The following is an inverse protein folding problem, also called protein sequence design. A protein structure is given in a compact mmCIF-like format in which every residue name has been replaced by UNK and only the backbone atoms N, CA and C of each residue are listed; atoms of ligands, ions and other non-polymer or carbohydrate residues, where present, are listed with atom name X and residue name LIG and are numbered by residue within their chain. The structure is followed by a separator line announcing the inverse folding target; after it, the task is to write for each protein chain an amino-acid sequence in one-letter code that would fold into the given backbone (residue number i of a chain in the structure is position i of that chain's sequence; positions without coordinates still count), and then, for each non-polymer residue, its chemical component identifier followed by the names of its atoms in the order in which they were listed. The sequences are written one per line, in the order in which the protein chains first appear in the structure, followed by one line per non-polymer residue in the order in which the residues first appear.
data_IF_745182706326
#
_entry.id   IF_745182706326
#
_cell.length_a   1.000
_cell.length_b   1.000
_cell.length_c   1.000
_cell.angle_alpha   90.00
_cell.angle_beta   90.00
_cell.angle_gamma   90.00
#
_symmetry.space_group_name_H-M   'P 1'
#
loop_
_entity.id
_entity.type
_entity.pdbx_description
1 polymer ?
#
# COMPACT_ATOMS: atom_id res chain seq x y z
N UNK A 1 -12.58 -29.12 -6.27
CA UNK A 1 -12.40 -27.55 -5.73
C UNK A 1 -11.10 -27.39 -6.47
N UNK A 2 -10.74 -26.99 -7.72
CA UNK A 2 -9.78 -27.00 -8.53
C UNK A 2 -8.98 -25.77 -7.89
N UNK A 3 -7.82 -26.03 -7.08
CA UNK A 3 -6.81 -24.82 -7.00
C UNK A 3 -6.30 -24.48 -8.53
N UNK A 4 -6.52 -23.15 -8.51
CA UNK A 4 -5.79 -22.69 -9.81
C UNK A 4 -4.46 -22.31 -9.02
N UNK A 5 -3.42 -22.77 -9.23
CA UNK A 5 -1.64 -22.40 -9.29
C UNK A 5 -1.50 -21.65 -9.95
N UNK A 6 -1.89 -20.89 -10.19
CA UNK A 6 -1.21 -19.13 -11.07
C UNK A 6 0.27 -19.34 -10.81
N UNK A 7 1.27 -20.32 -11.64
CA UNK A 7 2.80 -19.68 -12.00
C UNK A 7 3.38 -18.48 -11.77
N UNK A 8 2.86 -17.35 -11.42
CA UNK A 8 4.13 -16.46 -11.45
C UNK A 8 5.19 -16.61 -11.27
N UNK A 9 5.89 -16.33 -12.68
CA UNK A 9 7.35 -16.26 -12.66
C UNK A 9 7.89 -15.38 -12.20
N UNK A 10 8.22 -15.31 -10.92
CA UNK A 10 8.55 -14.21 -9.84
C UNK A 10 10.31 -14.13 -11.26
N UNK A 11 10.25 -12.90 -11.86
CA UNK A 11 11.30 -12.26 -12.26
C UNK A 11 11.49 -11.20 -11.08
N UNK A 12 12.21 -11.73 -9.74
CA UNK A 12 12.84 -11.03 -8.73
C UNK A 12 13.94 -10.30 -8.99
N UNK A 13 13.75 -9.28 -10.27
CA UNK A 13 14.85 -7.98 -10.31
C UNK A 13 15.00 -7.37 -9.13
N UNK A 14 15.62 -7.04 -8.37
CA UNK A 14 16.48 -6.80 -7.30
C UNK A 14 15.80 -5.11 -7.59
N UNK A 15 14.59 -4.50 -6.92
CA UNK A 15 14.45 -3.50 -6.66
C UNK A 15 14.68 -3.05 -5.59
N UNK A 16 15.94 -2.62 -5.44
CA UNK A 16 16.39 -1.54 -3.89
C UNK A 16 15.31 -0.22 -3.87
N UNK A 17 15.12 -0.53 -2.70
CA UNK A 17 14.43 0.48 -1.97
C UNK A 17 14.86 1.44 -1.77
N UNK A 18 14.63 2.80 -2.55
CA UNK A 18 14.97 3.92 -2.26
C UNK A 18 13.94 4.51 -1.56
N UNK A 19 14.04 4.95 -0.38
CA UNK A 19 13.14 5.51 0.64
C UNK A 19 13.19 7.08 0.43
N UNK A 20 12.27 7.48 -0.90
CA UNK A 20 12.64 8.67 -1.10
C UNK A 20 11.50 9.46 0.22
N UNK A 21 12.05 10.20 1.38
CA UNK A 21 11.14 10.97 2.39
C UNK A 21 10.54 12.51 1.74
N UNK A 22 9.80 12.42 0.94
CA UNK A 22 9.34 13.43 0.40
C UNK A 22 8.58 14.01 1.72
N UNK A 23 9.36 15.31 2.48
CA UNK A 23 8.83 16.37 3.27
C UNK A 23 8.02 17.25 2.00
N UNK A 24 6.75 17.55 2.39
CA UNK A 24 6.16 18.22 2.12
C UNK A 24 5.98 18.93 3.08
N UNK A 25 6.69 20.21 3.26
CA UNK A 25 6.65 21.65 4.41
C UNK A 25 5.46 22.55 3.15
N UNK A 26 4.23 22.15 4.12
CA UNK A 26 3.36 23.35 3.95
C UNK A 26 3.23 24.42 4.42
N UNK A 27 3.76 25.48 3.72
CA UNK A 27 3.84 27.07 4.41
C UNK A 27 2.86 27.82 4.09
N UNK A 28 2.00 27.23 4.75
CA UNK A 28 0.67 28.56 5.42
C UNK A 28 0.42 29.42 5.30
N UNK A 29 0.71 30.68 3.86
CA UNK A 29 0.73 31.98 4.46
C UNK A 29 -0.93 32.42 4.22
N UNK A 30 -1.23 33.21 5.31
CA UNK A 30 -2.70 33.40 5.65
C UNK A 30 -3.09 34.72 4.79
N UNK A 31 -3.39 34.70 3.94
CA UNK A 31 -3.78 35.84 3.50
C UNK A 31 -5.81 35.53 3.11
N UNK A 32 -6.65 35.67 3.85
CA UNK A 32 -8.04 36.30 3.55
C UNK A 32 -8.62 36.68 3.80
N UNK A 33 -9.00 38.24 3.02
CA UNK A 33 -10.10 38.85 3.44
C UNK A 33 -10.80 38.68 2.34
N UNK A 34 -12.09 37.65 2.90
CA UNK A 34 -13.37 37.73 2.27
C UNK A 34 -14.23 39.56 2.26
N UNK A 35 -14.00 39.84 0.94
CA UNK A 35 -15.29 40.87 1.75
C UNK A 35 -16.27 40.37 1.13
N UNK A 36 -17.24 40.19 2.16
CA UNK A 36 -18.63 40.22 2.20
C UNK A 36 -19.24 41.82 1.69
N UNK A 37 -20.17 41.27 0.58
CA UNK A 37 -20.64 42.19 0.07
C UNK A 37 -22.04 42.39 0.92
N UNK A 38 -22.22 44.37 1.33
CA UNK A 38 -23.04 44.73 2.11
C UNK A 38 -24.40 44.45 1.30
N UNK A 39 -25.48 43.95 2.39
CA UNK A 39 -26.41 44.09 1.56
C UNK A 39 -26.76 45.39 2.13
N UNK A 40 -27.48 46.05 0.99
CA UNK A 40 -28.03 47.04 1.31
C UNK A 40 -29.65 47.27 1.42
N UNK A 41 -29.91 47.16 2.58
CA UNK A 41 -31.38 46.89 2.87
C UNK A 41 -31.99 48.25 1.98
N UNK A 42 -33.18 48.35 1.39
CA UNK A 42 -33.83 48.82 0.84
C UNK A 42 -35.12 48.77 1.47
N UNK A 43 -35.60 49.77 1.84
CA UNK A 43 -36.57 49.85 3.08
C UNK A 43 -37.82 49.89 2.02
N UNK A 44 -38.76 49.17 2.78
CA UNK A 44 -40.07 49.53 3.13
C UNK A 44 -41.33 49.08 1.66
N UNK A 45 -41.58 47.45 1.90
CA UNK A 45 -43.39 47.49 1.73
C UNK A 45 -43.48 46.36 2.45
N UNK A 46 -44.42 46.85 3.50
CA UNK A 46 -44.48 45.87 4.24
C UNK A 46 -45.92 44.72 3.63
N UNK A 47 -45.47 43.63 3.33
CA UNK A 47 -46.35 42.61 2.81
C UNK A 47 -47.11 42.00 4.35
N UNK A 48 -48.21 42.04 4.41
CA UNK A 48 -49.47 41.42 4.98
C UNK A 48 -48.76 40.17 5.56
N UNK A 49 -47.91 39.96 6.73
CA UNK A 49 -47.98 37.99 6.76
C UNK A 49 -49.31 37.66 7.28
N UNK A 50 -49.44 37.16 6.76
CA UNK A 50 -50.43 36.08 7.04
C UNK A 50 -49.57 34.88 7.87
N UNK A 51 -49.97 34.70 9.18
CA UNK A 51 -49.88 33.66 9.63
C UNK A 51 -50.15 32.19 9.18
N UNK A 52 -49.09 31.44 8.83
CA UNK A 52 -49.12 29.79 8.41
C UNK A 52 -49.47 29.02 9.44
N UNK A 53 -50.70 28.62 9.88
CA UNK A 53 -50.90 27.65 10.87
C UNK A 53 -49.63 26.52 10.38
N UNK A 54 -49.07 26.47 12.16
CA UNK A 54 -47.85 25.55 11.73
C UNK A 54 -48.10 24.98 11.63
N UNK A 55 -49.25 23.95 11.48
CA UNK A 55 -49.17 22.11 11.32
C UNK A 55 -49.36 22.07 9.72
N UNK A 56 -49.68 23.05 9.05
CA UNK A 56 -49.45 22.73 7.64
C UNK A 56 -48.00 23.21 7.12
N UNK A 57 -47.25 23.33 7.62
CA UNK A 57 -45.78 23.35 7.50
C UNK A 57 -45.47 21.80 7.65
N UNK A 58 -45.30 21.36 8.37
CA UNK A 58 -44.97 19.93 8.78
C UNK A 58 -45.38 18.94 8.00
N UNK A 59 -46.47 19.11 7.29
CA UNK A 59 -46.96 18.11 5.92
C UNK A 59 -46.17 18.13 4.50
N UNK A 60 -45.55 19.17 4.45
CA UNK A 60 -44.83 19.09 2.93
C UNK A 60 -43.67 18.65 3.06
N UNK A 61 -42.94 19.10 4.00
CA UNK A 61 -41.64 18.63 4.30
C UNK A 61 -41.55 16.79 3.85
N UNK A 62 -42.37 16.57 2.95
CA UNK A 62 -41.96 15.28 2.67
C UNK A 62 -40.19 15.15 1.60
N UNK A 63 -39.37 14.14 2.57
CA UNK A 63 -38.20 14.55 2.06
C UNK A 63 -38.21 14.09 0.44
N UNK A 64 -37.64 15.32 -0.33
CA UNK A 64 -37.51 15.36 -1.76
C UNK A 64 -36.26 14.24 -1.89
N UNK A 65 -36.87 13.57 -1.85
CA UNK A 65 -35.93 12.19 -2.50
C UNK A 65 -34.73 12.50 -3.59
N UNK A 66 -33.98 12.53 -3.60
CA UNK A 66 -33.03 12.52 -5.37
C UNK A 66 -33.71 12.46 -6.33
N UNK A 67 -34.26 12.90 -7.14
CA UNK A 67 -34.74 12.19 -8.25
C UNK A 67 -33.98 11.78 -9.62
N UNK A 68 -32.54 11.65 -9.30
CA UNK A 68 -31.77 11.19 -10.56
C UNK A 68 -30.33 11.24 -9.86
N UNK A 69 -29.89 10.51 -10.25
CA UNK A 69 -28.32 10.08 -9.81
C UNK A 69 -26.96 10.43 -11.11
N UNK A 70 -26.30 11.11 -11.08
CA UNK A 70 -25.58 11.61 -12.35
C UNK A 70 -23.68 10.84 -12.18
N UNK A 71 -23.58 10.55 -12.57
CA UNK A 71 -21.35 9.32 -12.52
C UNK A 71 -20.84 10.68 -13.26
N UNK A 72 -19.48 10.97 -12.30
CA UNK A 72 -18.45 11.29 -12.98
C UNK A 72 -17.47 10.43 -12.84
N UNK A 73 -16.72 10.20 -13.60
CA UNK A 73 -15.22 9.41 -13.84
C UNK A 73 -13.93 10.53 -13.75
N UNK A 74 -13.23 10.84 -12.91
CA UNK A 74 -12.28 11.45 -13.14
C UNK A 74 -12.57 13.07 -13.29
N UNK A 75 -13.85 13.40 -12.46
CA UNK A 75 -14.51 14.89 -12.25
C UNK A 75 -15.17 14.62 -13.94
N UNK A 76 -15.39 14.22 -14.94
CA UNK A 76 -15.80 14.09 -16.16
C UNK A 76 -17.19 13.30 -15.83
N UNK A 77 -18.41 14.38 -16.61
CA UNK A 77 -20.01 13.73 -16.22
C UNK A 77 -19.95 12.43 -17.55
N UNK A 78 -20.49 11.83 -16.96
CA UNK A 78 -20.73 10.24 -18.00
C UNK A 78 -21.94 10.32 -18.24
N UNK A 79 -22.92 10.43 -17.60
CA UNK A 79 -24.34 10.13 -17.76
C UNK A 79 -25.16 10.67 -16.60
N UNK A 80 -26.65 10.57 -16.69
CA UNK A 80 -27.66 10.77 -15.58
C UNK A 80 -28.79 9.58 -15.73
N UNK A 81 -29.44 9.43 -14.55
CA UNK A 81 -30.31 7.96 -14.54
C UNK A 81 -31.48 8.65 -13.23
N UNK A 82 -32.94 8.10 -13.43
CA UNK A 82 -33.42 8.05 -12.05
C UNK A 82 -33.09 6.59 -11.76
N UNK A 83 -32.71 5.83 -12.50
CA UNK A 83 -32.56 4.26 -12.24
C UNK A 83 -31.04 4.78 -10.89
N UNK A 84 -31.36 4.97 -9.51
CA UNK A 84 -30.07 6.06 -8.70
C UNK A 84 -29.92 4.25 -8.36
N UNK A 85 -30.42 3.40 -7.83
CA UNK A 85 -30.43 1.64 -7.20
C UNK A 85 -29.55 0.70 -8.02
N UNK A 86 -29.89 0.66 -9.34
CA UNK A 86 -29.67 0.08 -10.35
C UNK A 86 -28.53 0.04 -10.60
N UNK A 87 -27.95 2.28 -10.94
CA UNK A 87 -26.62 2.16 -11.12
C UNK A 87 -25.40 1.82 -9.79
N UNK A 88 -26.01 2.11 -8.59
CA UNK A 88 -25.35 1.68 -7.80
C UNK A 88 -24.83 0.03 -7.59
N UNK A 89 -25.94 -1.04 -7.95
CA UNK A 89 -25.47 -1.86 -8.02
C UNK A 89 -24.73 -2.35 -9.40
N UNK A 90 -24.86 -1.52 -10.50
CA UNK A 90 -24.15 -2.05 -11.38
C UNK A 90 -22.25 -1.73 -11.54
N UNK A 91 -22.00 -0.73 -10.43
CA UNK A 91 -20.96 -0.20 -10.19
C UNK A 91 -20.10 -1.21 -9.21
N UNK A 92 -20.97 -1.84 -8.20
CA UNK A 92 -20.84 -2.96 -7.38
C UNK A 92 -20.59 -4.35 -8.01
N UNK A 93 -21.18 -4.15 -9.22
CA UNK A 93 -20.88 -5.44 -9.72
C UNK A 93 -19.53 -5.75 -10.76
N UNK A 94 -19.39 -4.71 -11.01
CA UNK A 94 -18.00 -4.55 -11.95
C UNK A 94 -16.66 -4.89 -10.89
N UNK A 95 -16.71 -4.45 -9.75
CA UNK A 95 -16.03 -4.46 -9.19
C UNK A 95 -16.01 -6.14 -8.40
N UNK A 96 -16.96 -6.23 -8.26
CA UNK A 96 -17.48 -8.05 -8.01
C UNK A 96 -16.56 -9.02 -8.97
N UNK A 97 -17.09 -8.40 -10.25
CA UNK A 97 -16.75 -9.72 -11.17
C UNK A 97 -15.03 -9.45 -11.81
N UNK A 98 -14.46 -8.49 -11.48
CA UNK A 98 -13.05 -8.10 -11.52
C UNK A 98 -12.44 -9.33 -10.84
N UNK A 99 -13.13 -9.22 -9.63
CA UNK A 99 -12.39 -10.57 -8.26
C UNK A 99 -13.08 -11.51 -8.47
N UNK A 100 -13.40 -11.91 -9.35
CA UNK A 100 -14.47 -13.21 -9.11
C UNK A 100 -13.93 -14.76 -9.39
N UNK A 101 -12.58 -14.60 -10.06
CA UNK A 101 -11.10 -15.32 -10.00
C UNK A 101 -10.52 -15.43 -8.97
N UNK A 102 -10.66 -14.55 -8.07
CA UNK A 102 -9.69 -14.98 -6.69
C UNK A 102 -9.99 -15.09 -5.37
N UNK A 103 -9.27 -15.21 -4.23
CA UNK A 103 -10.13 -15.94 -2.86
C UNK A 103 -11.16 -14.79 -2.20
N UNK A 104 -11.56 -15.42 -1.14
CA UNK A 104 -12.49 -14.27 -0.61
C UNK A 104 -12.05 -12.93 -0.26
N UNK A 105 -10.46 -13.46 0.10
CA UNK A 105 -9.95 -12.48 1.03
C UNK A 105 -9.59 -11.45 -0.02
N UNK A 106 -9.54 -11.54 -1.09
CA UNK A 106 -9.35 -10.25 -2.03
C UNK A 106 -10.29 -9.18 -2.11
N UNK A 107 -9.86 -7.90 -1.89
CA UNK A 107 -10.46 -6.87 -2.25
C UNK A 107 -10.26 -6.01 -3.38
N UNK A 108 -11.59 -5.54 -4.20
CA UNK A 108 -11.13 -4.55 -4.98
C UNK A 108 -11.97 -3.07 -4.73
N UNK A 109 -11.46 -1.99 -5.65
CA UNK A 109 -12.05 -0.91 -5.26
C UNK A 109 -11.37 0.01 -6.92
N UNK A 110 -12.15 1.35 -6.98
CA UNK A 110 -12.27 1.83 -8.22
C UNK A 110 -10.66 2.68 -7.95
N UNK A 111 -9.37 2.79 -8.51
CA UNK A 111 -8.25 3.38 -8.79
C UNK A 111 -8.14 5.08 -9.10
N UNK A 112 -9.25 5.27 -10.04
CA UNK A 112 -9.71 6.56 -10.42
C UNK A 112 -10.64 6.93 -9.65
N UNK A 113 -10.91 8.08 -9.70
CA UNK A 113 -12.68 9.16 -8.97
C UNK A 113 -13.70 8.71 -9.71
N UNK A 114 -14.29 7.85 -9.12
CA UNK A 114 -15.76 7.52 -9.55
C UNK A 114 -17.04 8.12 -8.22
N UNK A 115 -17.41 8.76 -8.68
CA UNK A 115 -18.67 9.50 -8.12
C UNK A 115 -19.80 9.14 -9.05
N UNK A 116 -21.15 9.40 -7.75
CA UNK A 116 -22.08 9.24 -8.08
C UNK A 116 -22.83 10.44 -7.47
N UNK A 117 -23.31 11.33 -8.15
CA UNK A 117 -23.77 12.94 -7.58
C UNK A 117 -25.47 12.48 -7.62
N UNK A 118 -26.32 12.67 -6.34
CA UNK A 118 -27.70 12.20 -6.11
C UNK A 118 -28.08 13.96 -6.50
N UNK A 119 -28.99 14.24 -6.93
CA UNK A 119 -29.76 15.44 -6.78
C UNK A 119 -31.35 15.62 -7.99
N UNK A 120 -31.88 16.73 -8.38
CA UNK A 120 -32.80 16.77 -8.94
C UNK A 120 -32.82 16.80 -10.20
N UNK A 121 -33.80 16.24 -11.36
CA UNK A 121 -32.99 16.27 -12.57
C UNK A 121 -33.88 17.71 -13.20
N UNK A 122 -32.59 18.83 -13.91
CA UNK A 122 -32.90 19.80 -14.12
C UNK A 122 -32.12 20.59 -15.43
N UNK A 123 -32.33 19.74 -16.58
CA UNK A 123 -31.59 20.35 -18.04
C UNK A 123 -31.30 18.97 -18.45
N UNK A 124 -31.07 17.82 -17.39
CA UNK A 124 -29.60 16.88 -18.45
C UNK A 124 -30.63 15.86 -18.54
N UNK A 125 -30.51 15.30 -19.89
CA UNK A 125 -31.06 14.46 -20.55
C UNK A 125 -30.78 13.08 -19.40
N UNK A 126 -31.91 12.52 -19.18
CA UNK A 126 -31.91 11.20 -18.36
C UNK A 126 -31.63 10.23 -19.48
N UNK A 127 -31.04 8.64 -19.12
CA UNK A 127 -31.03 7.78 -20.17
C UNK A 127 -30.90 6.25 -18.90
N UNK A 128 -30.94 5.09 -19.21
CA UNK A 128 -30.84 4.17 -18.16
C UNK A 128 -29.42 3.81 -17.47
N UNK A 129 -29.73 3.15 -16.66
CA UNK A 129 -28.18 2.89 -15.80
C UNK A 129 -27.43 2.21 -16.67
N UNK A 130 -28.01 1.19 -17.07
CA UNK A 130 -27.46 0.37 -18.84
C UNK A 130 -26.78 1.29 -19.65
N UNK A 131 -27.41 2.42 -19.52
CA UNK A 131 -27.20 3.30 -20.79
C UNK A 131 -25.48 4.20 -20.20
N UNK A 132 -26.01 4.62 -19.24
CA UNK A 132 -24.55 5.24 -18.24
C UNK A 132 -23.43 4.42 -17.99
N UNK A 133 -23.94 2.94 -17.74
CA UNK A 133 -22.63 1.86 -17.39
C UNK A 133 -21.92 1.61 -19.32
N UNK A 134 -23.05 1.50 -19.92
CA UNK A 134 -22.04 1.38 -21.29
C UNK A 134 -20.88 1.94 -21.82
N UNK A 135 -21.95 3.69 -21.31
CA UNK A 135 -20.95 5.01 -21.59
C UNK A 135 -19.72 4.46 -21.03
N UNK A 136 -19.46 4.55 -19.59
CA UNK A 136 -18.17 4.25 -18.87
C UNK A 136 -17.67 3.31 -19.08
N UNK A 137 -17.56 2.36 -19.98
CA UNK A 137 -17.10 1.32 -20.32
C UNK A 137 -15.67 1.59 -20.32
N UNK A 138 -14.77 1.37 -20.07
CA UNK A 138 -13.34 0.98 -20.70
C UNK A 138 -12.77 2.51 -20.01
N UNK A 139 -13.75 2.99 -18.78
CA UNK A 139 -13.02 4.33 -18.19
C UNK A 139 -12.79 4.08 -16.62
N UNK A 140 -13.31 2.73 -16.29
CA UNK A 140 -12.60 2.57 -14.85
C UNK A 140 -11.44 1.99 -14.75
N UNK A 141 -10.89 2.52 -13.86
CA UNK A 141 -9.55 1.91 -13.25
C UNK A 141 -9.68 1.26 -11.93
N UNK A 142 -9.59 -0.06 -11.77
CA UNK A 142 -9.17 -1.06 -10.85
C UNK A 142 -8.15 -1.29 -10.25
N UNK A 143 -8.40 -0.94 -8.72
CA UNK A 143 -7.25 -1.38 -7.46
C UNK A 143 -7.61 -2.81 -7.12
N UNK A 144 -6.88 -3.43 -6.81
CA UNK A 144 -7.33 -5.08 -6.79
C UNK A 144 -5.83 -5.54 -5.79
N UNK A 145 -6.48 -6.09 -4.40
CA UNK A 145 -5.90 -6.48 -3.06
C UNK A 145 -5.49 -7.66 -2.50
N UNK A 146 -4.50 -8.75 -2.81
CA UNK A 146 -4.78 -10.22 -2.57
C UNK A 146 -3.49 -10.53 -1.75
N UNK A 147 -4.26 -11.38 -1.18
CA UNK A 147 -2.58 -12.17 0.06
C UNK A 147 -1.88 -13.32 -1.17
N UNK A 148 -0.20 -12.80 -1.20
CA UNK A 148 0.23 -14.13 -2.13
C UNK A 148 1.09 -15.28 -0.99
N UNK A 149 1.12 -16.30 -0.54
CA UNK A 149 1.61 -16.99 0.19
C UNK A 149 2.85 -17.45 -0.39
N UNK A 150 4.44 -17.54 -0.34
CA UNK A 150 4.84 -18.36 -0.69
C UNK A 150 6.17 -18.69 0.53
N UNK A 151 6.51 -19.92 -0.14
CA UNK A 151 7.99 -20.23 1.16
C UNK A 151 9.40 -19.94 0.96
N UNK A 152 10.05 -19.29 1.22
CA UNK A 152 11.74 -19.12 1.21
C UNK A 152 12.76 -19.44 2.18
N UNK A 153 13.57 -19.71 1.86
CA UNK A 153 14.62 -20.44 2.84
C UNK A 153 15.14 -18.95 3.72
N UNK A 154 15.37 -19.20 4.89
CA UNK A 154 16.33 -18.85 6.14
C UNK A 154 17.89 -19.06 5.91
N UNK A 155 18.74 -17.84 5.69
CA UNK A 155 19.97 -18.29 6.13
C UNK A 155 20.24 -18.44 7.12
N UNK A 156 21.18 -19.58 7.00
CA UNK A 156 22.22 -19.95 8.31
C UNK A 156 23.12 -19.03 8.79
N UNK A 157 23.95 -18.64 10.51
CA UNK A 157 25.19 -17.98 10.76
C UNK A 157 25.79 -18.76 10.74
N UNK A 158 27.50 -18.58 10.46
CA UNK A 158 28.22 -19.54 10.93
C UNK A 158 28.94 -18.52 12.63
N UNK A 159 29.09 -19.73 13.46
CA UNK A 159 29.07 -19.52 14.27
C UNK A 159 30.81 -20.47 14.83
N UNK A 160 31.75 -18.63 14.73
CA UNK A 160 33.51 -19.80 15.31
C UNK A 160 33.38 -20.05 16.72
N UNK A 161 33.95 -21.12 16.90
CA UNK A 161 34.56 -21.11 18.52
C UNK A 161 35.95 -21.31 18.00
N UNK A 162 37.20 -20.76 19.35
CA UNK A 162 38.53 -20.90 19.59
C UNK A 162 38.87 -22.24 20.38
N UNK A 163 39.92 -22.76 19.78
CA UNK A 163 40.23 -24.02 20.83
C UNK A 163 41.79 -23.50 21.13
N UNK A 164 41.89 -23.84 22.13
CA UNK A 164 43.28 -22.98 22.66
C UNK A 164 44.59 -24.03 22.47
N UNK A 165 43.63 -25.62 22.48
CA UNK A 165 44.80 -26.92 22.40
C UNK A 165 45.47 -27.32 21.03
N UNK A 166 44.60 -26.09 19.84
CA UNK A 166 44.85 -26.27 18.77
C UNK A 166 45.99 -25.29 17.77
N UNK A 167 46.57 -25.67 16.78
CA UNK A 167 47.53 -24.87 16.13
C UNK A 167 46.25 -23.61 15.39
N UNK A 168 47.17 -22.41 15.05
CA UNK A 168 46.15 -21.45 14.26
C UNK A 168 45.45 -21.81 12.82
N UNK A 169 46.46 -22.83 12.31
CA UNK A 169 46.09 -23.08 10.91
C UNK A 169 44.74 -24.35 11.31
N UNK A 170 44.49 -24.48 12.01
CA UNK A 170 43.34 -25.98 12.36
C UNK A 170 42.11 -24.82 12.34
N UNK A 171 41.32 -25.77 11.60
CA UNK A 171 39.95 -25.10 10.89
C UNK A 171 38.56 -26.70 10.51
N UNK A 172 37.90 -27.19 11.29
CA UNK A 172 37.19 -27.87 11.29
C UNK A 172 35.65 -27.28 11.60
N UNK A 173 34.77 -28.00 10.75
CA UNK A 173 33.50 -27.24 10.87
C UNK A 173 32.58 -28.88 11.70
N UNK A 174 31.97 -28.78 12.89
CA UNK A 174 31.78 -29.65 13.75
C UNK A 174 30.30 -29.59 14.06
N UNK A 175 29.47 -28.91 13.40
CA UNK A 175 28.28 -28.62 13.06
C UNK A 175 28.05 -28.02 11.37
N UNK A 176 27.38 -28.66 10.50
CA UNK A 176 27.13 -27.98 9.36
C UNK A 176 26.14 -27.22 9.37
N UNK A 177 25.54 -26.03 8.59
CA UNK A 177 25.10 -25.34 8.47
C UNK A 177 23.68 -25.65 7.53
N UNK A 178 22.43 -25.79 8.51
CA UNK A 178 21.34 -26.11 7.61
C UNK A 178 20.42 -24.71 7.26
N UNK A 179 20.13 -24.78 6.32
CA UNK A 179 18.80 -23.35 5.82
C UNK A 179 18.05 -23.56 6.60
N UNK A 180 16.90 -23.12 7.31
CA UNK A 180 15.36 -22.99 7.17
C UNK A 180 15.08 -22.18 6.49
N UNK A 181 13.42 -22.59 7.01
CA UNK A 181 12.52 -22.11 5.67
C UNK A 181 11.42 -21.42 6.81
N UNK A 182 10.72 -20.55 5.86
CA UNK A 182 9.58 -19.76 6.59
C UNK A 182 8.78 -19.39 5.26
N UNK A 183 7.23 -19.28 6.01
CA UNK A 183 6.33 -18.77 4.79
C UNK A 183 5.96 -17.50 5.21
N UNK A 184 5.61 -17.13 3.60
CA UNK A 184 5.81 -15.62 4.06
C UNK A 184 4.66 -14.82 3.20
N UNK A 185 3.14 -14.21 3.75
CA UNK A 185 2.56 -13.78 3.22
C UNK A 185 3.05 -12.10 2.96
N UNK A 186 2.87 -12.07 1.41
CA UNK A 186 2.72 -10.84 0.99
C UNK A 186 1.51 -10.23 0.30
N UNK A 187 0.68 -8.86 1.37
CA UNK A 187 -0.32 -8.40 0.76
C UNK A 187 0.26 -7.89 -0.80
N UNK A 188 -0.36 -7.84 -1.88
CA UNK A 188 0.05 -7.35 -3.03
C UNK A 188 -1.17 -6.74 -4.08
N UNK A 189 -1.15 -5.28 -4.18
CA UNK A 189 -1.82 -4.51 -4.79
C UNK A 189 -1.52 -4.10 -6.48
N UNK A 190 -2.18 -4.56 -7.05
CA UNK A 190 -2.36 -4.49 -8.73
C UNK A 190 -3.47 -3.43 -9.17
N UNK A 191 -3.03 -1.97 -9.95
CA UNK A 191 -3.98 -1.38 -10.59
C UNK A 191 -4.21 -2.00 -11.92
N UNK A 192 -5.08 -1.91 -12.50
CA UNK A 192 -4.85 -2.58 -13.87
C UNK A 192 -4.67 -3.46 -14.58
N UNK A 193 -4.31 -4.54 -13.20
CA UNK A 193 -3.45 -5.99 -13.95
C UNK A 193 -1.81 -5.87 -13.47
N UNK A 194 -1.60 -4.78 -13.52
CA UNK A 194 0.30 -3.91 -12.90
C UNK A 194 0.40 -4.05 -11.52
N UNK A 195 1.33 -4.97 -11.41
CA UNK A 195 1.36 -4.61 -9.72
C UNK A 195 2.06 -3.01 -9.40
N UNK A 196 1.31 -2.69 -8.26
CA UNK A 196 1.84 -1.53 -8.26
C UNK A 196 2.47 -1.82 -6.37
N UNK A 197 2.02 -2.57 -5.87
CA UNK A 197 2.61 -2.30 -4.26
C UNK A 197 2.51 -3.87 -3.38
N UNK A 198 4.04 -4.19 -3.12
CA UNK A 198 3.60 -5.43 -2.19
C UNK A 198 4.35 -5.57 -0.72
N UNK A 199 3.62 -5.95 -0.03
CA UNK A 199 3.70 -5.45 1.66
C UNK A 199 4.01 -6.52 2.34
N UNK A 200 4.91 -6.88 2.89
CA UNK A 200 4.80 -8.19 3.53
C UNK A 200 3.99 -8.26 4.88
N UNK A 201 2.80 -8.90 5.08
CA UNK A 201 2.22 -8.91 6.29
C UNK A 201 2.54 -9.72 7.68
N UNK A 202 2.67 -10.91 6.87
CA UNK A 202 2.83 -12.62 7.64
C UNK A 202 4.37 -12.85 7.50
N UNK A 203 4.92 -13.94 8.50
CA UNK A 203 6.17 -14.50 8.17
C UNK A 203 6.02 -15.52 9.58
N UNK A 204 5.87 -16.92 8.89
CA UNK A 204 6.15 -17.92 9.98
C UNK A 204 6.89 -18.67 9.69
N UNK A 205 7.61 -18.86 10.57
CA UNK A 205 8.50 -20.43 10.52
C UNK A 205 8.33 -21.64 10.21
N UNK A 206 8.69 -22.10 9.13
CA UNK A 206 7.94 -23.76 8.86
C UNK A 206 9.69 -24.68 9.28
N UNK A 207 10.64 -24.32 9.61
CA UNK A 207 11.86 -24.96 10.12
C UNK A 207 12.70 -24.16 10.04
N UNK A 208 13.47 -24.05 11.80
CA UNK A 208 14.56 -23.57 11.95
C UNK A 208 15.63 -23.63 11.21
N UNK A 209 16.94 -22.26 11.01
CA UNK A 209 17.91 -22.44 10.71
C UNK A 209 19.15 -23.08 11.45
N UNK A 210 19.33 -24.09 10.94
CA UNK A 210 20.87 -24.64 12.17
C UNK A 210 22.26 -24.03 11.86
N UNK A 211 22.72 -23.26 12.87
CA UNK A 211 24.11 -22.47 12.43
C UNK A 211 25.15 -23.78 11.89
N UNK A 212 26.22 -22.82 11.11
CA UNK A 212 26.92 -23.69 11.04
C UNK A 212 28.36 -23.46 12.18
N UNK A 213 28.72 -24.31 13.02
CA UNK A 213 29.93 -24.13 14.10
C UNK A 213 31.08 -24.68 13.64
N UNK A 214 32.26 -23.31 13.50
CA UNK A 214 33.72 -23.66 12.89
C UNK A 214 34.52 -23.35 13.84
N UNK A 215 35.54 -24.81 14.57
CA UNK A 215 36.29 -24.65 15.53
C UNK A 215 37.43 -24.45 14.27
N UNK A 216 38.23 -23.06 15.26
CA UNK A 216 39.50 -22.59 14.73
C UNK A 216 40.60 -22.69 16.20
N UNK A 217 41.68 -23.17 15.69
CA UNK A 217 42.66 -22.77 16.72
C UNK A 217 43.18 -21.41 17.11
N UNK A 218 43.27 -21.06 18.32
CA UNK A 218 43.80 -19.84 18.55
C UNK A 218 45.02 -19.13 18.31
N UNK A 219 45.17 -18.38 17.55
CA UNK A 219 45.82 -17.51 16.80
C UNK A 219 47.04 -17.05 18.51
N UNK A 220 48.44 -17.40 17.98
CA UNK A 220 49.37 -17.39 18.57
C UNK A 220 49.45 -16.21 18.47
N UNK A 221 49.64 -15.19 20.05
CA UNK A 221 49.93 -13.60 19.76
C UNK A 221 51.55 -14.10 19.73
N UNK A 222 51.88 -13.72 18.62
CA UNK A 222 53.61 -13.42 18.40
C UNK A 222 53.71 -12.20 18.76
N UNK A 223 53.82 -11.97 19.94
CA UNK A 223 54.52 -10.36 20.77
C UNK A 223 56.04 -10.88 20.98
N UNK A 224 57.08 -11.45 19.55
CA UNK A 224 58.07 -11.47 19.59
C UNK A 224 58.94 -10.07 20.40
N UNK A 225 59.37 -10.08 21.60
CA UNK A 225 60.19 -9.53 22.40
C UNK A 225 61.48 -9.63 21.57
N UNK A 226 61.95 -8.56 20.43
CA UNK A 226 63.18 -8.08 20.30
C UNK A 226 64.22 -7.75 21.44
N UNK A 227 64.29 -9.04 21.47
CA UNK A 227 65.75 -8.36 22.65
C UNK A 227 67.31 -7.33 22.15
N UNK A 228 67.02 -6.49 22.25
CA UNK A 228 68.19 -5.42 21.85
C UNK A 228 69.55 -6.38 22.44
N UNK A 229 70.15 -7.25 21.60
CA UNK A 229 72.01 -6.91 22.13
C UNK A 229 72.99 -5.70 21.85
N UNK A 230 72.63 -5.36 22.65
CA UNK A 230 74.15 -4.30 22.74
C UNK A 230 75.33 -4.74 22.61
N UNK A 231 75.94 -5.22 21.66
CA UNK A 231 77.64 -5.72 21.35
C UNK A 231 78.14 -4.10 20.39
N UNK A 232 78.91 -3.62 22.08
CA UNK A 232 80.04 -2.57 22.22
C UNK A 232 81.02 -3.57 21.76
N UNK A 233 81.69 -3.04 20.81
CA UNK A 233 83.59 -3.39 20.51
C UNK A 233 83.84 -2.08 19.92
N UNK A 234 84.42 -1.74 21.06
CA UNK A 234 85.74 -0.84 20.97
C UNK A 234 87.03 -1.52 20.10
N UNK A 235 87.50 -0.85 19.54
CA UNK A 235 88.65 -0.77 19.17
C UNK A 235 89.33 0.28 18.15
N UNK A 236 90.32 1.25 18.60
CA UNK A 236 90.88 2.14 18.58
C UNK A 236 92.64 1.68 17.27
N UNK A 237 92.89 3.04 17.13
CA UNK A 237 94.37 3.22 16.64
C UNK A 237 94.60 3.00 15.05
N UNK A 238 94.81 3.67 14.75
CA UNK A 238 96.16 4.53 14.40
C UNK A 238 95.91 6.10 13.27
#
# INVERSE_FOLDING_TARGET
RKKAVLAVVACFSAITLSCVTVASALDMKDNNSVQTPALVATSDEAVPYTEIDGESASANLKAISPSCASLYIDGKFIGATEEIDQLNADLDQVLVDYRKDYDDETTTEFANSVEVVTGNASGTDLITADEVMALADGKFSISLSTDIVYTRDVAYDTKVKYDEDKSSSYKKVTTKGVKGEEEVTVRTTFVDGVQTDAVQTDAKTLKEAVDEVVVKGKAEDTSSSTGSSSTSSNSSSS
#
